data_IF_077059202005
#
_entry.id   IF_077059202005
#
_cell.length_a   1.000
_cell.length_b   1.000
_cell.length_c   1.000
_cell.angle_alpha   90.00
_cell.angle_beta   90.00
_cell.angle_gamma   90.00
#
_symmetry.space_group_name_H-M   'P 1'
#
loop_
_entity.id
_entity.type
_entity.pdbx_description
1 polymer ?
#
# COMPACT_ATOMS: atom_id res chain seq x y z
N UNK A 1 -8.39 11.16 -27.87
CA UNK A 1 -8.27 12.02 -26.93
C UNK A 1 -7.08 12.17 -26.63
N UNK A 2 -7.46 14.03 -26.03
CA UNK A 2 -5.25 14.72 -26.01
C UNK A 2 -5.53 14.66 -24.17
N UNK A 3 -4.79 14.54 -24.26
CA UNK A 3 -4.19 14.76 -22.71
C UNK A 3 -4.45 15.61 -21.76
N UNK A 4 -4.81 16.67 -22.70
CA UNK A 4 -5.26 18.20 -22.28
C UNK A 4 -6.78 18.00 -21.59
N UNK A 5 -7.44 17.34 -22.35
CA UNK A 5 -9.08 17.07 -22.07
C UNK A 5 -9.40 15.72 -20.69
N UNK A 6 -8.58 15.01 -20.49
CA UNK A 6 -8.36 14.24 -19.52
C UNK A 6 -7.88 15.03 -17.96
N UNK A 7 -7.07 16.17 -17.67
CA UNK A 7 -6.81 16.77 -16.44
C UNK A 7 -7.75 17.08 -16.16
N UNK A 8 -8.83 17.72 -16.27
CA UNK A 8 -10.12 18.34 -15.62
C UNK A 8 -11.17 17.20 -14.91
N UNK A 9 -11.12 15.88 -15.99
CA UNK A 9 -11.54 15.15 -15.11
C UNK A 9 -11.23 14.29 -14.20
N UNK A 10 -9.72 13.92 -13.91
CA UNK A 10 -8.80 13.51 -13.24
C UNK A 10 -9.33 14.76 -11.77
N UNK A 11 -9.26 15.82 -11.63
CA UNK A 11 -10.01 16.53 -10.68
C UNK A 11 -11.16 16.84 -10.40
N UNK A 12 -12.41 15.88 -11.26
CA UNK A 12 -12.96 15.93 -10.62
C UNK A 12 -13.63 15.90 -9.27
N UNK A 13 -14.79 16.34 -8.77
CA UNK A 13 -15.02 16.73 -6.79
C UNK A 13 -14.83 15.16 -6.39
N UNK A 14 -15.08 14.00 -7.27
CA UNK A 14 -15.03 12.46 -6.35
C UNK A 14 -13.78 12.45 -5.62
N UNK A 15 -12.53 12.70 -7.02
CA UNK A 15 -11.20 11.65 -7.01
C UNK A 15 -10.62 12.71 -6.61
N UNK A 16 -10.33 14.16 -6.68
CA UNK A 16 -9.20 15.28 -6.06
C UNK A 16 -9.03 14.99 -4.66
N UNK A 17 -9.56 14.89 -3.72
CA UNK A 17 -9.12 14.44 -2.06
C UNK A 17 -7.84 13.22 -2.51
N UNK A 18 -8.25 12.24 -2.95
CA UNK A 18 -7.83 11.33 -3.24
C UNK A 18 -6.17 11.37 -4.09
N UNK A 19 -6.44 12.26 -5.07
CA UNK A 19 -5.32 12.41 -5.80
C UNK A 19 -3.93 13.25 -5.18
N UNK A 20 -4.98 14.09 -4.32
CA UNK A 20 -4.20 15.26 -3.30
C UNK A 20 -3.16 14.48 -2.24
N UNK A 21 -4.07 13.60 -1.68
CA UNK A 21 -3.70 12.77 -0.68
C UNK A 21 -2.39 11.87 -1.06
N UNK A 22 -2.30 11.36 -2.04
CA UNK A 22 -1.69 10.51 -3.04
C UNK A 22 -0.40 11.45 -3.30
N UNK A 23 -0.43 12.79 -4.02
CA UNK A 23 0.84 13.60 -4.07
C UNK A 23 1.40 14.33 -2.85
N UNK A 24 0.38 13.79 -1.59
CA UNK A 24 0.87 14.55 -0.35
C UNK A 24 1.81 13.59 0.16
N UNK A 25 1.85 12.25 -0.23
CA UNK A 25 2.44 11.11 0.61
C UNK A 25 3.76 10.69 0.62
N UNK A 26 4.70 11.41 -0.59
CA UNK A 26 6.09 11.50 -0.23
C UNK A 26 6.54 12.77 0.45
N UNK A 27 5.88 13.80 0.71
CA UNK A 27 6.65 14.66 1.88
C UNK A 27 6.23 14.52 3.32
N UNK A 28 4.93 14.06 3.35
CA UNK A 28 4.58 13.16 4.51
C UNK A 28 5.19 12.24 5.09
N UNK A 29 5.89 11.16 4.39
CA UNK A 29 6.72 10.24 4.58
C UNK A 29 8.39 10.48 5.30
N UNK A 30 8.54 11.40 4.18
CA UNK A 30 9.46 12.38 4.35
C UNK A 30 9.70 13.21 6.19
N UNK A 31 8.54 13.90 6.16
CA UNK A 31 8.36 14.34 7.75
C UNK A 31 8.39 13.41 8.43
N UNK A 32 7.95 12.56 8.32
CA UNK A 32 8.01 11.19 9.41
C UNK A 32 8.72 10.62 9.83
N UNK A 33 9.96 10.10 8.59
CA UNK A 33 11.11 9.85 9.06
C UNK A 33 12.22 11.08 9.59
N UNK A 34 12.05 12.14 8.75
CA UNK A 34 12.86 13.15 9.94
C UNK A 34 12.47 13.39 11.06
N UNK A 35 10.99 13.47 11.66
CA UNK A 35 10.78 13.07 13.40
C UNK A 35 11.33 11.97 13.85
N UNK A 36 11.21 10.80 13.14
CA UNK A 36 11.86 9.18 13.99
C UNK A 36 13.43 10.06 14.13
N UNK A 37 14.17 10.46 12.73
CA UNK A 37 15.52 10.61 13.39
C UNK A 37 15.98 11.59 14.32
N UNK A 38 15.18 12.97 14.27
CA UNK A 38 14.96 14.03 15.51
C UNK A 38 14.89 12.91 16.75
N UNK A 39 14.08 12.50 16.92
CA UNK A 39 13.35 11.79 17.90
C UNK A 39 14.71 11.04 18.56
N UNK A 40 15.23 10.29 17.97
CA UNK A 40 15.95 9.34 17.87
C UNK A 40 17.26 9.71 18.25
N UNK A 41 17.76 10.89 17.40
CA UNK A 41 18.81 11.78 18.30
C UNK A 41 18.73 12.26 19.65
N UNK A 42 17.57 12.39 20.03
CA UNK A 42 16.99 13.12 21.48
C UNK A 42 16.43 12.19 22.13
N UNK A 43 17.16 10.87 22.26
CA UNK A 43 16.89 9.63 23.20
C UNK A 43 16.10 9.12 23.62
N UNK A 44 15.20 9.26 22.36
CA UNK A 44 13.95 8.04 21.98
C UNK A 44 14.62 6.77 21.68
N UNK A 45 14.35 5.80 22.45
CA UNK A 45 14.57 4.43 22.50
C UNK A 45 13.44 3.76 21.13
N UNK A 46 12.81 3.96 21.00
CA UNK A 46 11.13 3.71 19.80
C UNK A 46 11.53 3.91 18.65
N UNK A 47 12.03 5.37 18.50
CA UNK A 47 12.45 5.92 17.43
C UNK A 47 13.83 5.28 16.99
N UNK A 48 14.79 5.46 18.23
CA UNK A 48 16.13 4.34 17.48
C UNK A 48 15.64 3.12 16.58
N UNK A 49 14.98 2.23 17.33
CA UNK A 49 14.74 0.93 17.33
C UNK A 49 14.20 0.90 15.95
N UNK A 50 13.19 1.69 15.85
CA UNK A 50 12.24 1.72 14.35
C UNK A 50 12.96 1.97 13.51
N UNK A 51 13.82 2.90 13.15
CA UNK A 51 15.31 2.95 12.31
C UNK A 51 15.54 1.95 11.82
N UNK A 52 16.55 1.94 12.89
CA UNK A 52 17.14 0.32 12.73
C UNK A 52 16.64 -0.50 11.83
N UNK A 53 15.09 -1.10 12.52
CA UNK A 53 14.23 -2.25 12.30
C UNK A 53 13.86 -2.01 10.47
N UNK A 54 13.84 -0.74 10.03
CA UNK A 54 13.28 0.00 8.76
C UNK A 54 15.07 -0.34 7.63
N UNK A 55 15.63 -0.30 8.73
CA UNK A 55 17.26 -0.30 8.06
C UNK A 55 17.53 -1.43 8.00
N UNK A 56 17.24 -2.52 8.29
CA UNK A 56 17.06 -4.09 8.33
C UNK A 56 16.43 -4.79 7.09
N UNK A 57 15.17 -4.02 6.70
CA UNK A 57 14.00 -4.32 6.07
C UNK A 57 14.65 -4.60 4.91
N UNK A 58 14.64 -5.31 3.76
CA UNK A 58 14.81 -5.88 2.49
C UNK A 58 14.43 -4.60 1.71
N UNK A 59 15.28 -3.87 0.38
CA UNK A 59 14.59 -3.08 -0.59
C UNK A 59 13.20 -3.32 -1.04
N UNK A 60 12.37 -4.77 -1.82
CA UNK A 60 11.74 -5.29 -1.77
C UNK A 60 10.64 -5.01 -0.77
N UNK A 61 11.07 -5.02 0.33
CA UNK A 61 9.54 -4.96 1.48
C UNK A 61 9.29 -3.71 1.35
N UNK A 62 10.40 -3.06 1.71
CA UNK A 62 9.87 -1.28 1.70
C UNK A 62 9.02 -0.93 0.40
N UNK A 63 9.09 -0.94 -0.50
CA UNK A 63 8.46 -0.70 -1.78
C UNK A 63 7.60 -1.63 -1.77
N UNK A 64 7.15 -2.68 -1.33
CA UNK A 64 6.18 -3.46 -1.06
C UNK A 64 5.33 -2.26 0.19
N UNK A 65 5.79 -1.79 1.44
CA UNK A 65 5.27 -1.10 2.16
C UNK A 65 4.82 0.09 1.60
N UNK A 66 5.94 1.26 0.78
CA UNK A 66 5.57 2.49 -0.02
C UNK A 66 4.23 1.76 -0.93
N UNK A 67 3.84 1.11 -1.73
CA UNK A 67 2.57 0.65 -1.60
C UNK A 67 1.42 0.31 -1.23
N UNK A 68 1.78 -0.58 0.03
CA UNK A 68 0.83 -0.30 0.55
C UNK A 68 0.19 1.02 1.25
N UNK A 69 0.97 1.61 1.47
CA UNK A 69 0.57 3.44 1.84
C UNK A 69 0.26 3.83 1.16
N UNK A 70 0.38 3.69 -0.14
CA UNK A 70 -0.13 5.08 -1.36
C UNK A 70 -1.84 4.32 -1.45
N UNK A 71 -1.92 3.30 -1.27
CA UNK A 71 -3.25 2.63 -1.15
C UNK A 71 -3.77 2.84 -0.19
N UNK A 72 -3.21 2.89 1.34
CA UNK A 72 -4.16 3.07 1.83
C UNK A 72 -4.69 4.84 2.08
N UNK A 73 -3.56 5.45 1.62
CA UNK A 73 -4.15 7.28 1.12
C UNK A 73 -4.78 7.31 0.02
N UNK A 74 -4.97 6.46 -1.07
CA UNK A 74 -5.87 6.80 -2.09
C UNK A 74 -7.44 6.38 -1.20
N UNK A 75 -7.40 5.15 -0.38
CA UNK A 75 -8.85 4.70 0.13
C UNK A 75 -9.26 5.83 1.40
N UNK A 76 -8.14 6.24 1.79
CA UNK A 76 -8.32 7.35 3.31
C UNK A 76 -9.13 8.77 2.39
N UNK A 77 -8.39 8.91 1.06
CA UNK A 77 -9.02 10.45 -0.13
C UNK A 77 -9.97 10.16 -0.16
N UNK A 78 -10.90 8.49 -0.73
CA UNK A 78 -12.12 8.40 -1.17
C UNK A 78 -13.18 8.60 -0.52
N UNK A 79 -12.75 8.43 1.11
CA UNK A 79 -13.52 8.81 1.81
C UNK A 79 -14.99 10.08 2.14
N UNK A 80 -14.02 11.37 1.69
CA UNK A 80 -15.19 12.41 1.60
C UNK A 80 -16.09 12.30 0.45
N UNK A 81 -15.30 11.60 -0.64
CA UNK A 81 -16.50 11.49 -1.68
C UNK A 81 -17.69 10.73 -1.32
N UNK A 82 -17.34 9.90 -0.96
CA UNK A 82 -18.55 8.61 -0.48
C UNK A 82 -19.62 9.19 0.72
N UNK A 83 -19.00 9.92 1.57
CA UNK A 83 -19.66 9.89 3.27
C UNK A 83 -21.28 11.02 2.62
N UNK A 84 -21.49 11.46 1.48
CA UNK A 84 -22.78 12.17 1.56
C UNK A 84 -24.02 11.49 0.78
N UNK A 85 -22.79 10.53 -0.05
CA UNK A 85 -23.93 9.65 -1.18
C UNK A 85 -23.98 8.05 -0.95
N UNK A 86 -23.08 7.53 -0.16
CA UNK A 86 -22.67 5.82 0.19
C UNK A 86 -22.56 5.41 1.21
N UNK A 87 -22.67 5.92 2.56
CA UNK A 87 -22.11 6.04 3.89
C UNK A 87 -20.99 4.51 4.37
N UNK A 88 -22.19 3.27 3.65
CA UNK A 88 -21.75 2.25 3.84
C UNK A 88 -20.16 1.87 3.36
N UNK A 89 -20.09 2.55 1.88
CA UNK A 89 -18.82 2.44 1.14
C UNK A 89 -17.62 3.60 1.78
N UNK A 90 -17.89 5.12 1.96
CA UNK A 90 -16.91 5.91 2.42
C UNK A 90 -16.57 4.82 4.00
N UNK A 91 -17.56 4.29 5.13
CA UNK A 91 -16.77 3.42 5.83
C UNK A 91 -15.86 2.36 5.52
N UNK A 92 -16.18 1.39 4.45
CA UNK A 92 -15.64 0.63 4.03
C UNK A 92 -14.01 0.72 3.52
N UNK A 93 -13.88 1.79 2.98
CA UNK A 93 -12.65 2.16 2.77
C UNK A 93 -11.70 3.22 3.73
N UNK A 94 -12.68 3.95 4.76
CA UNK A 94 -11.58 4.21 6.29
C UNK A 94 -11.52 2.97 6.35
N UNK A 95 -12.11 1.78 6.93
CA UNK A 95 -10.99 0.62 7.47
C UNK A 95 -10.61 0.27 6.71
N UNK A 96 -10.47 0.19 4.96
CA UNK A 96 -9.40 -0.39 4.19
C UNK A 96 -8.05 0.47 4.55
N UNK A 97 -8.30 1.63 4.15
CA UNK A 97 -6.81 2.36 4.50
C UNK A 97 -6.40 1.98 5.95
N UNK A 98 -6.98 1.93 7.08
CA UNK A 98 -6.33 1.81 8.21
C UNK A 98 -5.87 0.40 8.19
N UNK A 99 -6.52 -0.43 7.93
CA UNK A 99 -5.91 -2.17 7.30
C UNK A 99 -4.93 -1.92 6.79
N UNK A 100 -4.51 -1.43 6.06
CA UNK A 100 -3.47 -1.44 4.43
C UNK A 100 -2.26 -0.29 5.32
N UNK A 101 -2.53 0.76 5.88
CA UNK A 101 -1.64 1.36 6.68
C UNK A 101 -1.10 0.58 7.82
N UNK A 102 -1.50 -0.49 8.64
CA UNK A 102 -1.07 -0.91 10.04
C UNK A 102 -0.41 -1.97 9.37
N UNK A 103 -0.66 -2.92 7.99
CA UNK A 103 0.05 -3.83 7.20
C UNK A 103 1.40 -2.95 6.88
N UNK A 104 1.50 -1.88 6.31
CA UNK A 104 1.99 -1.30 5.74
C UNK A 104 3.32 -1.31 6.84
N UNK A 105 3.18 -0.64 7.91
CA UNK A 105 3.59 -0.67 9.31
C UNK A 105 4.46 -1.92 10.06
N UNK A 106 3.78 -3.17 9.86
CA UNK A 106 3.88 -4.27 10.43
C UNK A 106 5.11 -4.80 9.34
N UNK A 107 5.11 -4.67 8.07
CA UNK A 107 5.70 -4.79 7.14
C UNK A 107 7.59 -4.49 7.74
N UNK A 108 7.47 -3.50 8.21
CA UNK A 108 8.83 -2.93 9.39
C UNK A 108 9.32 -3.61 10.65
N UNK A 109 8.28 -3.98 11.17
CA UNK A 109 8.63 -4.63 12.65
C UNK A 109 9.02 -5.80 12.87
N UNK A 110 7.82 -6.87 11.90
CA UNK A 110 7.65 -8.35 12.31
C UNK A 110 7.55 -9.15 11.21
N UNK A 111 7.53 -10.41 10.98
CA UNK A 111 7.77 -11.63 9.71
C UNK A 111 5.82 -11.35 9.87
N UNK A 112 5.31 -12.45 9.02
CA UNK A 112 3.92 -13.26 8.42
C UNK A 112 2.78 -12.16 8.54
N UNK A 113 3.54 -10.65 8.07
CA UNK A 113 2.89 -9.81 7.14
C UNK A 113 1.91 -10.17 5.69
N UNK A 114 2.41 -11.23 5.13
CA UNK A 114 2.22 -11.39 3.47
C UNK A 114 0.71 -11.65 3.59
N UNK A 115 0.43 -13.10 3.97
CA UNK A 115 -0.94 -13.37 4.06
C UNK A 115 -2.23 -12.52 3.93
N UNK A 116 -1.69 -11.54 5.19
CA UNK A 116 -2.91 -10.51 5.48
C UNK A 116 -2.75 -9.48 4.44
N UNK A 117 -1.53 -8.86 4.43
CA UNK A 117 -1.56 -7.73 2.65
C UNK A 117 -2.30 -8.85 1.52
N UNK A 118 -1.80 -10.18 1.30
CA UNK A 118 -2.57 -10.91 0.39
C UNK A 118 -4.04 -10.58 0.19
N UNK A 119 -4.49 -11.03 1.26
CA UNK A 119 -6.39 -11.11 1.45
C UNK A 119 -6.67 -9.70 1.45
N UNK A 120 -6.10 -8.70 1.94
CA UNK A 120 -6.80 -7.40 2.00
C UNK A 120 -6.08 -6.78 0.15
N UNK A 121 -5.54 -6.87 -0.29
CA UNK A 121 -4.96 -6.79 -1.30
C UNK A 121 -6.20 -6.93 -2.80
N UNK A 122 -6.55 -8.61 -2.66
CA UNK A 122 -7.14 -9.37 -3.28
C UNK A 122 -8.52 -8.78 -2.80
N UNK A 123 -9.18 -8.98 -1.47
CA UNK A 123 -10.66 -8.73 -1.32
C UNK A 123 -10.83 -7.05 -1.83
N UNK A 124 -9.69 -5.94 -2.51
CA UNK A 124 -10.21 -4.76 -2.58
C UNK A 124 -10.07 -4.94 -4.53
N UNK A 125 -9.57 -5.57 -5.10
CA UNK A 125 -9.71 -6.32 -6.58
C UNK A 125 -10.80 -6.52 -6.48
N UNK A 126 -11.04 -7.65 -5.78
CA UNK A 126 -12.99 -8.18 -5.68
C UNK A 126 -13.85 -7.22 -5.56
N UNK A 127 -13.65 -6.75 -4.25
CA UNK A 127 -14.63 -5.71 -4.06
C UNK A 127 -15.33 -4.77 -5.42
N UNK A 128 -13.86 -4.36 -5.48
CA UNK A 128 -13.85 -3.31 -7.26
C UNK A 128 -14.32 -4.07 -7.99
N UNK A 129 -13.90 -4.99 -8.88
CA UNK A 129 -14.76 -5.80 -9.61
C UNK A 129 -16.14 -6.34 -9.84
N UNK A 130 -16.82 -6.92 -8.09
CA UNK A 130 -18.08 -6.50 -7.97
C UNK A 130 -18.91 -5.15 -8.11
N UNK A 131 -18.54 -4.09 -7.79
CA UNK A 131 -19.20 -3.02 -7.78
C UNK A 131 -19.12 -2.43 -9.11
N UNK A 132 -18.13 -2.74 -10.04
CA UNK A 132 -18.13 -2.27 -11.43
C UNK A 132 -19.09 -3.32 -12.03
N UNK A 133 -19.17 -4.07 -12.08
CA UNK A 133 -20.20 -5.33 -12.80
C UNK A 133 -21.64 -5.32 -12.25
N UNK A 134 -21.92 -4.81 -10.90
CA UNK A 134 -23.17 -4.09 -10.46
C UNK A 134 -23.08 -2.89 -10.47
N UNK A 135 -22.95 -1.98 -11.81
CA UNK A 135 -22.84 -0.48 -11.76
C UNK A 135 -23.09 0.37 -10.87
N UNK A 136 -22.65 0.31 -9.63
CA UNK A 136 -22.67 0.76 -8.29
C UNK A 136 -21.30 1.75 -8.51
N UNK A 137 -20.25 1.60 -9.22
CA UNK A 137 -19.04 2.67 -9.76
C UNK A 137 -18.39 1.88 -11.08
N UNK A 138 -17.83 3.51 -11.78
CA UNK A 138 -17.71 3.37 -13.02
C UNK A 138 -16.18 2.84 -12.99
N UNK A 139 -16.11 2.23 -14.46
CA UNK A 139 -14.37 1.99 -14.25
C UNK A 139 -13.98 3.04 -14.83
N UNK A 140 -13.19 3.95 -14.00
CA UNK A 140 -12.76 5.12 -14.48
C UNK A 140 -11.30 5.06 -14.41
N UNK A 141 -10.36 5.78 -14.71
CA UNK A 141 -8.52 6.12 -14.39
C UNK A 141 -8.45 6.00 -13.12
N UNK A 142 -8.65 6.80 -11.78
CA UNK A 142 -8.40 6.63 -10.83
C UNK A 142 -8.50 5.00 -10.60
N UNK A 143 -9.66 4.33 -10.32
CA UNK A 143 -9.86 3.03 -9.86
C UNK A 143 -8.97 2.26 -10.46
N UNK A 144 -8.64 2.20 -11.81
CA UNK A 144 -7.85 1.20 -12.29
C UNK A 144 -6.34 1.31 -12.02
N UNK A 145 -6.12 2.39 -11.82
CA UNK A 145 -4.92 2.99 -11.45
C UNK A 145 -4.43 2.47 -9.79
N UNK A 146 -5.74 2.30 -9.11
CA UNK A 146 -5.67 1.52 -8.03
C UNK A 146 -5.32 0.15 -7.67
N UNK A 147 -6.09 -0.07 -8.84
CA UNK A 147 -5.93 -1.88 -8.90
C UNK A 147 -4.97 -2.40 -9.67
N UNK A 148 -4.48 -1.61 -10.56
CA UNK A 148 -2.72 -1.30 -10.91
C UNK A 148 -1.77 -1.48 -9.43
N UNK A 149 -1.96 -0.79 -8.54
CA UNK A 149 -0.50 -0.72 -7.97
C UNK A 149 -0.88 -1.78 -6.37
N UNK A 150 -2.23 -2.11 -6.90
CA UNK A 150 -2.78 -3.70 -5.86
C UNK A 150 -2.17 -4.60 -6.15
N UNK A 151 -2.41 -4.98 -7.89
CA UNK A 151 -1.60 -6.01 -8.35
C UNK A 151 -0.43 -5.99 -8.23
N UNK A 152 0.07 -4.77 -8.62
CA UNK A 152 1.93 -4.90 -8.62
C UNK A 152 2.54 -5.10 -7.29
N UNK A 153 1.77 -4.69 -6.09
CA UNK A 153 2.18 -4.92 -4.33
C UNK A 153 2.15 -6.48 -4.32
N UNK A 154 0.77 -7.08 -4.89
CA UNK A 154 0.46 -8.31 -4.90
C UNK A 154 1.57 -9.56 -5.56
N UNK A 155 1.89 -8.76 -6.57
CA UNK A 155 3.13 -9.30 -7.26
C UNK A 155 4.21 -9.53 -7.01
N UNK A 156 4.83 -8.23 -6.21
CA UNK A 156 5.96 -8.16 -5.53
C UNK A 156 6.00 -9.34 -4.76
N UNK A 157 4.80 -9.56 -3.32
CA UNK A 157 4.60 -10.14 -2.06
C UNK A 157 4.58 -11.64 -2.71
N UNK A 158 4.27 -12.06 -3.70
CA UNK A 158 4.47 -13.47 -4.26
C UNK A 158 5.94 -14.10 -4.72
N UNK A 159 6.64 -12.82 -5.16
CA UNK A 159 7.74 -12.73 -6.22
C UNK A 159 8.76 -13.43 -4.95
N UNK A 160 8.60 -12.69 -3.95
CA UNK A 160 9.76 -12.55 -2.50
C UNK A 160 9.04 -14.45 -1.87
N UNK A 161 7.91 -14.57 -1.54
CA UNK A 161 7.63 -15.26 -1.15
C UNK A 161 8.23 -16.70 -1.84
N UNK A 162 8.20 -17.04 -3.44
CA UNK A 162 8.61 -18.10 -4.42
C UNK A 162 10.02 -17.82 -3.76
N UNK A 163 11.04 -16.93 -3.89
CA UNK A 163 12.20 -16.57 -3.66
C UNK A 163 12.70 -17.57 -2.22
N UNK A 164 11.88 -17.13 -1.49
CA UNK A 164 12.23 -17.47 0.00
C UNK A 164 11.97 -18.80 0.19
N UNK A 165 11.15 -19.48 -0.46
CA UNK A 165 10.81 -20.82 -1.08
C UNK A 165 11.84 -21.94 -1.17
N UNK A 166 12.23 -21.66 -2.57
CA UNK A 166 13.38 -22.02 -3.22
C UNK A 166 14.85 -22.05 -2.82
N UNK A 167 14.97 -20.95 -1.31
CA UNK A 167 16.41 -20.63 -0.94
C UNK A 167 16.31 -21.69 0.12
N UNK A 168 15.20 -22.29 1.02
CA UNK A 168 15.18 -23.38 1.56
C UNK A 168 15.05 -24.59 1.17
N UNK A 169 14.59 -24.90 0.09
CA UNK A 169 14.25 -26.14 -0.52
C UNK A 169 15.70 -26.60 -1.10
N UNK A 170 16.42 -25.94 -1.60
CA UNK A 170 17.76 -26.09 -2.00
C UNK A 170 18.64 -25.82 -0.93
N UNK A 171 18.75 -26.63 0.22
CA UNK A 171 20.11 -27.00 1.06
C UNK A 171 21.37 -27.18 0.08
N UNK A 172 22.18 -26.19 -0.10
CA UNK A 172 23.80 -26.22 -0.65
C UNK A 172 23.88 -27.64 -0.94
N UNK A 173 24.02 -28.26 -2.28
CA UNK A 173 25.15 -29.30 -3.02
C UNK A 173 26.09 -29.71 -2.45
N UNK A 174 26.90 -29.24 -0.99
CA UNK A 174 27.95 -29.29 -0.11
C UNK A 174 27.87 -30.49 0.35
N UNK A 175 28.48 -31.16 -0.63
CA UNK A 175 29.24 -32.42 -0.88
C UNK A 175 29.06 -33.42 -1.59
N UNK A 176 30.01 -33.65 -2.09
CA UNK A 176 30.66 -35.00 -2.97
C UNK A 176 31.07 -34.26 -4.69
N UNK A 177 32.35 -34.11 -4.19
CA UNK A 177 33.92 -34.60 -4.75
C UNK A 177 35.14 -33.72 -3.57
N UNK A 178 35.49 -34.28 -2.66
CA UNK A 178 36.82 -34.75 -2.38
C UNK A 178 37.21 -36.06 -2.67
#
# INVERSE_FOLDING_TARGET
MTLAASLPALFSDEHGPALVAVLLTPPVLAAVLFAAAFLAQHGSRLAALWLMALGSVQPVVRLVALLLVLDATLHAGLVPAHAGHAALLAVLFGLDALALLLVAIWTTVAEGWEPVALALLVANLVAYALFVDTGREAADAVGLGCKLLELFAIALIVAQTIRWTDARVSPAATSRFR
#
